data_IF_584597074044
#
_entry.id   IF_584597074044
#
_cell.length_a   1.000
_cell.length_b   1.000
_cell.length_c   1.000
_cell.angle_alpha   90.00
_cell.angle_beta   90.00
_cell.angle_gamma   90.00
#
_symmetry.space_group_name_H-M   'P 1'
#
loop_
_entity.id
_entity.type
_entity.pdbx_description
1 polymer ?
#
# COMPACT_ATOMS: atom_id res chain seq x y z
N UNK A 1 2.56 -30.56 19.06
CA UNK A 1 2.12 -29.70 17.97
C UNK A 1 2.45 -29.42 16.83
N UNK A 2 1.94 -29.34 15.66
CA UNK A 2 2.72 -28.99 14.35
C UNK A 2 2.77 -27.47 14.32
N UNK A 3 3.99 -27.23 13.77
CA UNK A 3 4.18 -25.57 13.46
C UNK A 3 3.13 -24.59 12.61
N UNK A 4 2.30 -25.53 12.12
CA UNK A 4 1.17 -24.90 11.03
C UNK A 4 0.04 -24.86 11.93
N UNK A 5 -0.06 -25.38 13.25
CA UNK A 5 -1.06 -25.03 14.33
C UNK A 5 -1.00 -23.99 14.77
N UNK A 6 0.64 -23.70 15.45
CA UNK A 6 1.01 -22.85 15.88
C UNK A 6 0.91 -21.77 15.31
N UNK A 7 1.11 -21.24 14.00
CA UNK A 7 0.81 -19.97 12.79
C UNK A 7 -0.51 -19.67 13.12
N UNK A 8 -1.77 -20.58 13.27
CA UNK A 8 -3.07 -20.64 13.22
C UNK A 8 -3.73 -19.56 14.52
N UNK A 9 -2.92 -20.47 15.73
CA UNK A 9 -3.21 -20.12 16.88
C UNK A 9 -2.94 -18.27 17.16
N UNK A 10 -1.38 -18.20 16.32
CA UNK A 10 -0.96 -16.69 16.36
C UNK A 10 -2.02 -15.72 15.14
N UNK A 11 -2.03 -16.56 14.41
CA UNK A 11 -3.44 -15.64 13.72
C UNK A 11 -4.32 -15.35 14.77
N UNK A 12 -5.20 -16.43 14.67
CA UNK A 12 -6.45 -16.19 16.10
C UNK A 12 -5.76 -15.08 16.90
N UNK A 13 -4.86 -15.21 17.55
CA UNK A 13 -4.93 -14.38 18.77
C UNK A 13 -4.31 -12.65 18.04
N UNK A 14 -3.70 -12.39 16.87
CA UNK A 14 -3.65 -11.35 16.29
C UNK A 14 -4.91 -10.75 15.59
N UNK A 15 -5.67 -11.52 15.15
CA UNK A 15 -7.51 -11.11 15.12
C UNK A 15 -8.23 -10.63 15.77
N UNK A 16 -7.67 -11.65 17.47
CA UNK A 16 -8.80 -11.03 18.57
C UNK A 16 -8.62 -9.91 18.96
N UNK A 17 -7.31 -9.65 18.90
CA UNK A 17 -6.39 -8.16 19.44
C UNK A 17 -7.33 -6.74 18.52
N UNK A 18 -7.08 -7.57 17.48
CA UNK A 18 -7.90 -6.46 15.72
C UNK A 18 -8.90 -5.69 16.29
N UNK A 19 -9.71 -7.39 16.72
CA UNK A 19 -11.86 -7.14 17.30
C UNK A 19 -11.91 -6.67 18.67
N UNK A 20 -11.05 -6.26 19.08
CA UNK A 20 -11.27 -5.54 19.83
C UNK A 20 -10.78 -4.03 20.09
N UNK A 21 -10.45 -3.30 19.25
CA UNK A 21 -10.18 -1.73 18.47
C UNK A 21 -10.50 -1.92 17.15
N UNK A 22 -11.70 -1.84 17.35
CA UNK A 22 -12.91 -1.46 16.36
C UNK A 22 -12.95 -0.49 15.47
N UNK A 23 -12.04 0.59 16.13
CA UNK A 23 -11.40 2.06 15.56
C UNK A 23 -10.75 2.02 14.62
N UNK A 24 -9.43 0.97 14.95
CA UNK A 24 -8.57 0.61 13.85
C UNK A 24 -8.66 -0.09 13.14
N UNK A 25 -9.97 -1.15 12.96
CA UNK A 25 -10.45 -1.55 11.84
C UNK A 25 -11.12 -0.46 10.71
N UNK A 26 -11.26 0.33 10.90
CA UNK A 26 -11.78 2.01 10.06
C UNK A 26 -10.53 1.95 9.49
N UNK A 27 -9.30 2.39 9.64
CA UNK A 27 -8.53 2.68 8.88
C UNK A 27 -8.40 1.85 7.46
N UNK A 28 -8.37 0.60 7.32
CA UNK A 28 -8.11 -0.10 5.87
C UNK A 28 -9.45 0.09 5.30
N UNK A 29 -10.55 0.35 5.97
CA UNK A 29 -11.62 0.71 4.91
C UNK A 29 -11.77 2.31 4.14
N UNK A 30 -11.07 2.81 5.09
CA UNK A 30 -11.03 4.77 4.73
C UNK A 30 -10.38 4.97 4.06
N UNK A 31 -8.75 4.16 3.78
CA UNK A 31 -7.78 3.90 2.52
C UNK A 31 -8.49 2.95 1.79
N UNK A 32 -9.23 2.20 1.65
CA UNK A 32 -9.70 1.69 0.04
C UNK A 32 -10.89 2.72 -0.65
N UNK A 33 -11.62 3.42 0.50
CA UNK A 33 -12.57 4.67 -0.01
C UNK A 33 -11.53 5.81 -0.98
N UNK A 34 -10.92 6.33 -0.41
CA UNK A 34 -9.65 7.14 -0.47
C UNK A 34 -9.04 6.47 -1.66
N UNK A 35 -8.22 5.35 -1.77
CA UNK A 35 -7.54 4.98 -3.17
C UNK A 35 -8.33 5.06 -4.18
N UNK A 36 -10.53 4.48 -3.28
CA UNK A 36 -11.04 4.10 -5.32
C UNK A 36 -11.20 5.49 -5.21
N UNK A 37 -11.68 6.69 -4.75
CA UNK A 37 -11.70 7.99 -5.21
C UNK A 37 -10.55 8.48 -5.84
N UNK A 38 -9.64 8.24 -5.62
CA UNK A 38 -8.22 8.90 -6.08
C UNK A 38 -8.43 8.15 -7.62
N UNK A 39 -8.85 6.83 -7.68
CA UNK A 39 -8.48 6.11 -9.40
C UNK A 39 -9.53 6.89 -10.01
N UNK A 40 -10.85 6.96 -9.24
CA UNK A 40 -12.06 7.71 -9.95
C UNK A 40 -11.62 9.20 -10.66
N UNK A 41 -10.90 9.54 -9.61
CA UNK A 41 -11.15 10.93 -10.31
C UNK A 41 -9.85 11.32 -11.25
N UNK A 42 -8.75 10.40 -11.32
CA UNK A 42 -7.65 10.05 -12.78
C UNK A 42 -8.63 9.70 -13.47
N UNK A 43 -9.38 8.41 -13.94
CA UNK A 43 -9.89 7.97 -14.58
C UNK A 43 -10.78 9.04 -15.50
N UNK A 44 -11.83 9.66 -14.90
CA UNK A 44 -12.74 10.52 -15.67
C UNK A 44 -11.38 12.44 -15.70
N UNK A 45 -10.70 12.76 -14.61
CA UNK A 45 -9.87 14.08 -14.62
C UNK A 45 -8.83 14.13 -15.80
N UNK A 46 -8.10 12.82 -16.32
CA UNK A 46 -7.37 12.42 -17.37
C UNK A 46 -7.64 12.16 -18.84
N UNK A 47 -9.20 11.91 -18.77
CA UNK A 47 -9.65 11.38 -19.94
C UNK A 47 -9.10 10.28 -20.37
N UNK A 48 -8.72 9.78 -19.72
CA UNK A 48 -8.09 7.95 -19.91
C UNK A 48 -8.54 7.18 -20.61
N UNK A 49 -9.89 7.47 -21.03
CA UNK A 49 -10.52 6.09 -22.50
C UNK A 49 -10.54 6.83 -23.43
N UNK A 50 -10.50 8.15 -23.57
CA UNK A 50 -9.86 9.13 -24.60
C UNK A 50 -8.65 8.72 -25.41
N UNK A 51 -8.03 8.28 -24.29
CA UNK A 51 -6.10 8.45 -24.35
C UNK A 51 -5.73 6.89 -24.87
N UNK A 52 -6.33 5.59 -24.06
CA UNK A 52 -6.30 4.40 -23.89
C UNK A 52 -6.72 4.27 -26.05
N UNK A 53 -7.98 4.88 -26.10
CA UNK A 53 -8.35 4.48 -27.78
C UNK A 53 -7.52 5.38 -28.55
N UNK A 54 -6.86 6.70 -28.42
CA UNK A 54 -6.16 7.17 -28.92
C UNK A 54 -4.17 6.79 -29.60
N UNK A 55 -3.98 5.51 -28.14
CA UNK A 55 -2.75 5.13 -28.32
C UNK A 55 -1.84 5.75 -28.32
N UNK A 56 -1.89 6.92 -27.23
CA UNK A 56 -0.89 7.93 -26.84
C UNK A 56 -0.35 7.56 -25.41
N UNK A 57 0.75 6.30 -25.52
CA UNK A 57 1.19 5.64 -24.06
C UNK A 57 1.92 6.82 -23.61
N UNK A 58 2.27 7.99 -24.56
CA UNK A 58 3.81 9.03 -23.86
C UNK A 58 3.44 9.42 -23.13
N UNK A 59 1.80 10.08 -23.67
CA UNK A 59 1.16 11.15 -22.57
C UNK A 59 0.89 10.59 -21.04
N UNK A 60 0.37 9.35 -21.06
CA UNK A 60 0.19 8.61 -19.84
C UNK A 60 0.80 8.05 -18.68
N UNK A 61 2.01 8.19 -19.00
CA UNK A 61 3.22 7.90 -18.03
C UNK A 61 3.39 9.10 -16.95
N UNK A 62 2.91 10.07 -16.84
CA UNK A 62 3.02 11.29 -16.25
C UNK A 62 2.01 11.10 -15.15
N UNK A 63 0.50 11.29 -15.38
CA UNK A 63 -0.31 10.63 -14.95
C UNK A 63 -0.47 9.48 -14.27
N UNK A 64 0.00 8.21 -14.77
CA UNK A 64 -0.23 7.43 -14.40
C UNK A 64 1.06 7.15 -12.75
N UNK A 65 1.87 7.43 -13.32
CA UNK A 65 3.28 7.98 -11.97
C UNK A 65 2.68 8.38 -10.80
N UNK A 66 1.95 9.51 -11.15
CA UNK A 66 1.22 10.34 -9.96
C UNK A 66 -0.24 9.88 -9.53
N UNK A 67 -0.74 9.50 -10.06
CA UNK A 67 -1.78 8.41 -9.34
C UNK A 67 -1.06 7.00 -8.47
N UNK A 68 0.30 6.42 -8.92
CA UNK A 68 0.77 5.62 -8.40
C UNK A 68 1.63 6.03 -7.15
N UNK A 69 2.12 7.32 -7.07
CA UNK A 69 2.91 8.24 -6.21
C UNK A 69 1.33 8.33 -4.68
N UNK A 70 0.48 8.83 -5.28
CA UNK A 70 -0.66 9.28 -4.11
C UNK A 70 -1.22 7.66 -3.70
N UNK A 71 -1.46 6.70 -4.82
CA UNK A 71 -2.01 5.75 -4.22
C UNK A 71 -1.44 4.79 -3.10
N UNK A 72 -0.16 4.95 -4.18
CA UNK A 72 0.93 4.25 -2.78
C UNK A 72 0.90 5.10 -1.33
N UNK A 73 1.11 6.44 -1.37
CA UNK A 73 1.51 6.87 0.01
C UNK A 73 0.29 7.34 0.77
N UNK A 74 -1.04 6.92 -0.26
CA UNK A 74 -2.41 6.55 0.93
C UNK A 74 -2.11 5.19 1.84
N UNK A 75 -1.75 4.30 0.84
CA UNK A 75 -2.01 2.97 1.63
C UNK A 75 -0.88 2.71 2.44
N UNK A 76 0.59 3.23 2.49
CA UNK A 76 1.56 3.26 3.31
C UNK A 76 1.34 3.84 4.76
N UNK A 77 0.68 5.15 4.24
CA UNK A 77 0.69 5.66 5.29
C UNK A 77 -0.49 5.16 6.33
N UNK A 78 -1.80 4.95 5.79
CA UNK A 78 -2.67 4.11 6.61
C UNK A 78 -2.18 2.67 7.18
N UNK A 79 -1.68 1.92 6.27
CA UNK A 79 -0.64 0.70 7.00
C UNK A 79 0.40 1.09 8.43
N UNK A 80 1.01 2.16 8.13
CA UNK A 80 1.67 2.82 8.91
C UNK A 80 1.22 3.21 10.30
N UNK A 81 -0.08 3.72 10.33
CA UNK A 81 -0.82 4.44 11.47
C UNK A 81 -1.77 3.06 12.10
N UNK A 82 -1.87 2.11 10.67
CA UNK A 82 -2.55 0.73 12.01
C UNK A 82 -1.59 0.17 12.79
N UNK A 83 -0.10 0.29 12.27
CA UNK A 83 1.35 -0.58 12.70
C UNK A 83 1.20 0.66 14.09
N UNK A 84 1.02 1.24 14.12
CA UNK A 84 1.68 2.78 15.59
C UNK A 84 0.62 2.18 16.09
N UNK A 85 -0.28 2.02 15.80
CA UNK A 85 -1.91 1.69 16.70
C UNK A 85 -1.74 0.52 17.24
N UNK A 86 -1.80 -0.93 16.54
CA UNK A 86 -1.22 -1.78 17.07
C UNK A 86 -0.14 -1.89 17.64
N UNK A 87 0.71 -1.63 18.03
CA UNK A 87 1.72 -1.20 18.53
C UNK A 87 2.10 -0.90 19.85
N UNK A 88 1.06 0.26 19.75
CA UNK A 88 0.70 1.10 21.05
C UNK A 88 -0.44 0.15 22.06
N UNK A 89 -1.39 -0.56 21.28
CA UNK A 89 -1.66 -1.65 21.99
C UNK A 89 -0.75 -2.83 23.14
N UNK A 90 -0.09 -3.63 22.03
CA UNK A 90 1.23 -4.39 22.52
C UNK A 90 1.58 -3.77 23.60
N UNK A 91 1.76 -2.37 23.55
CA UNK A 91 2.18 -1.58 25.28
C UNK A 91 1.40 -1.69 26.29
N UNK A 92 0.32 -2.28 25.86
CA UNK A 92 -0.84 -1.76 27.20
C UNK A 92 -1.20 -0.22 27.02
N UNK A 93 -1.66 0.92 26.17
CA UNK A 93 -1.97 1.56 25.83
C UNK A 93 -3.30 1.42 25.17
N UNK A 94 -4.10 2.11 25.10
CA UNK A 94 -4.94 2.76 24.61
C UNK A 94 -5.28 3.30 23.41
N UNK A 95 -5.01 2.30 22.21
CA UNK A 95 -4.95 3.59 20.41
C UNK A 95 -6.21 3.90 20.25
N UNK A 96 -6.40 5.19 19.68
CA UNK A 96 -7.32 5.66 19.16
C UNK A 96 -6.91 5.98 17.58
N UNK A 97 -8.11 6.55 17.09
CA UNK A 97 -8.04 6.74 15.72
C UNK A 97 -6.88 7.99 15.46
N UNK A 98 -6.92 8.99 16.72
CA UNK A 98 -6.74 9.92 15.95
C UNK A 98 -5.04 9.93 16.78
N UNK A 99 -4.59 9.00 17.57
CA UNK A 99 -3.45 8.69 17.90
C UNK A 99 -2.45 8.12 17.04
N UNK A 100 -2.78 6.92 16.44
CA UNK A 100 -2.52 6.48 15.19
C UNK A 100 -1.86 7.23 13.78
N UNK A 101 -3.36 8.15 13.74
CA UNK A 101 -3.12 8.75 12.50
C UNK A 101 -1.40 9.85 12.66
N UNK A 102 -2.39 10.54 13.84
CA UNK A 102 -1.11 11.93 14.43
C UNK A 102 0.72 10.76 14.48
N UNK A 103 0.37 9.38 14.64
CA UNK A 103 2.05 8.87 14.64
C UNK A 103 2.45 8.51 13.12
N UNK A 104 1.12 8.36 12.38
CA UNK A 104 2.11 8.16 10.70
C UNK A 104 2.09 9.51 10.32
N UNK A 105 1.22 10.53 10.76
CA UNK A 105 1.46 11.74 9.95
C UNK A 105 2.80 12.50 10.28
N UNK A 106 3.56 11.96 11.60
CA UNK A 106 4.68 12.60 11.81
C UNK A 106 6.13 12.24 10.71
N UNK A 107 5.54 10.56 10.21
CA UNK A 107 6.19 10.55 9.25
C UNK A 107 6.29 10.28 7.99
N UNK A 108 5.26 11.18 7.46
CA UNK A 108 4.50 11.59 6.52
C UNK A 108 5.99 11.55 5.07
N UNK A 109 7.19 12.53 5.71
CA UNK A 109 8.16 12.40 4.63
C UNK A 109 8.84 11.25 4.55
N UNK A 110 9.70 10.22 4.63
CA UNK A 110 10.05 9.10 5.07
C UNK A 110 8.95 8.26 4.08
N UNK A 111 7.11 8.64 4.34
CA UNK A 111 6.08 7.49 3.55
C UNK A 111 6.01 8.11 2.44
N UNK A 112 6.40 9.35 1.98
CA UNK A 112 6.20 10.03 0.53
C UNK A 112 7.46 10.09 -0.10
N UNK A 113 9.04 9.39 0.53
CA UNK A 113 10.06 9.00 -0.16
C UNK A 113 10.01 7.81 -1.12
N UNK A 114 9.32 7.00 -0.01
CA UNK A 114 9.29 5.22 -0.09
C UNK A 114 8.17 5.29 -0.93
N UNK A 115 6.82 6.03 -0.92
CA UNK A 115 5.80 5.99 -1.89
C UNK A 115 6.76 6.22 -3.77
N UNK A 116 7.49 7.53 -3.45
CA UNK A 116 7.85 7.69 -4.69
C UNK A 116 9.11 6.51 -5.37
N UNK A 117 9.63 5.73 -4.74
CA UNK A 117 10.71 5.09 -4.83
C UNK A 117 9.57 3.42 -5.66
N UNK A 118 8.52 3.12 -4.24
CA UNK A 118 7.63 2.35 -4.68
C UNK A 118 7.04 2.61 -6.31
N UNK A 119 6.82 3.44 -6.41
CA UNK A 119 5.78 4.25 -7.68
C UNK A 119 6.43 4.01 -9.01
N UNK A 120 8.38 4.26 -8.95
CA UNK A 120 9.46 4.48 -9.64
C UNK A 120 9.35 2.55 -10.27
N UNK A 121 9.62 1.77 -9.05
CA UNK A 121 9.74 0.17 -9.47
C UNK A 121 8.74 -0.22 -10.23
N UNK A 122 7.40 0.02 -9.32
CA UNK A 122 6.17 -0.24 -10.10
C UNK A 122 5.94 -0.08 -11.70
N UNK A 123 6.29 1.49 -11.71
CA UNK A 123 6.06 1.44 -13.26
C UNK A 123 7.46 1.05 -13.94
N UNK A 124 8.45 0.71 -13.44
CA UNK A 124 9.62 -0.13 -14.63
C UNK A 124 9.11 -0.99 -14.41
N UNK A 125 8.45 -2.01 -13.16
CA UNK A 125 8.39 -3.41 -13.54
C UNK A 125 7.20 -3.44 -14.48
N UNK A 126 6.26 -2.67 -14.78
CA UNK A 126 5.41 -2.75 -15.63
C UNK A 126 5.99 -2.71 -16.88
N UNK A 127 6.18 -1.53 -17.33
CA UNK A 127 6.91 -0.77 -18.39
C UNK A 127 7.83 -2.00 -19.41
N UNK A 128 8.93 -3.36 -18.21
CA UNK A 128 8.85 -4.06 -18.62
C UNK A 128 8.44 -5.29 -18.96
N UNK A 129 6.94 -5.60 -18.25
CA UNK A 129 6.08 -6.62 -18.57
C UNK A 129 5.55 -7.03 -19.71
N UNK A 130 5.02 -5.08 -20.13
CA UNK A 130 4.67 -4.48 -21.11
C UNK A 130 5.24 -5.34 -22.77
N UNK A 131 6.63 -4.77 -22.59
CA UNK A 131 7.55 -4.87 -23.69
C UNK A 131 8.34 -6.20 -23.67
N UNK A 132 8.01 -7.37 -23.09
CA UNK A 132 8.98 -8.00 -22.85
C UNK A 132 7.93 -9.54 -22.83
N UNK A 133 8.16 -10.62 -23.61
CA UNK A 133 7.32 -11.79 -24.26
C UNK A 133 7.35 -12.68 -23.20
N UNK A 134 6.41 -13.53 -23.29
CA UNK A 134 5.63 -14.52 -22.15
C UNK A 134 6.71 -14.97 -21.58
N UNK A 135 8.30 -15.12 -21.31
CA UNK A 135 9.08 -15.59 -19.99
C UNK A 135 9.21 -14.13 -19.81
N UNK A 136 9.41 -12.85 -19.84
CA UNK A 136 9.78 -11.96 -19.60
C UNK A 136 8.51 -11.54 -18.88
N UNK A 137 7.49 -12.08 -19.15
CA UNK A 137 5.87 -11.39 -18.47
C UNK A 137 5.87 -12.18 -16.62
N UNK A 138 6.40 -13.46 -17.42
CA UNK A 138 6.53 -14.41 -15.77
C UNK A 138 7.60 -13.90 -15.05
N UNK A 139 9.03 -13.47 -15.12
CA UNK A 139 10.02 -13.01 -14.55
C UNK A 139 9.64 -11.68 -13.87
N UNK A 140 9.32 -11.15 -14.37
CA UNK A 140 8.07 -9.01 -14.17
C UNK A 140 7.13 -9.78 -13.17
N UNK A 141 6.58 -10.73 -13.38
CA UNK A 141 5.53 -11.14 -12.30
C UNK A 141 6.19 -11.25 -10.87
N UNK A 142 7.34 -12.51 -10.85
CA UNK A 142 7.77 -12.92 -9.72
C UNK A 142 8.84 -11.87 -9.37
N UNK A 143 9.11 -11.10 -10.05
CA UNK A 143 9.87 -9.55 -9.47
C UNK A 143 9.15 -8.76 -8.38
N UNK A 144 7.88 -8.86 -9.14
CA UNK A 144 6.62 -7.91 -8.52
C UNK A 144 6.24 -8.35 -7.47
N UNK A 145 6.43 -9.76 -6.92
CA UNK A 145 5.59 -10.65 -5.72
C UNK A 145 6.86 -9.99 -4.75
N UNK A 146 8.38 -10.46 -5.23
CA UNK A 146 9.31 -10.47 -3.96
C UNK A 146 9.43 -8.66 -3.74
N UNK A 147 8.74 -7.47 -4.99
CA UNK A 147 9.16 -6.26 -4.58
C UNK A 147 8.10 -6.08 -3.10
N UNK A 148 6.70 -6.52 -3.35
CA UNK A 148 5.68 -6.36 -2.90
C UNK A 148 5.74 -6.87 -1.47
N UNK A 149 6.53 -7.94 -1.05
CA UNK A 149 6.87 -8.52 0.10
C UNK A 149 8.20 -8.12 0.76
N UNK A 150 9.18 -7.57 0.06
CA UNK A 150 10.43 -6.42 0.62
C UNK A 150 9.61 -4.66 1.33
N UNK A 151 8.88 -4.78 -0.33
CA UNK A 151 7.76 -3.41 0.80
C UNK A 151 6.65 -3.51 1.75
N UNK A 152 6.06 -4.64 1.85
CA UNK A 152 5.57 -5.01 3.38
C UNK A 152 6.36 -5.14 4.77
N UNK A 153 7.43 -5.20 4.48
CA UNK A 153 8.27 -5.34 5.68
C UNK A 153 9.13 -4.15 6.07
N UNK A 154 8.82 -3.17 4.91
CA UNK A 154 9.71 -1.85 5.34
C UNK A 154 8.86 -1.11 5.98
N UNK A 155 7.28 -0.82 5.94
CA UNK A 155 6.54 -0.26 6.22
C UNK A 155 6.97 -0.19 8.02
N UNK A 156 6.81 -1.43 8.82
CA UNK A 156 6.97 -1.58 10.68
C UNK A 156 8.88 -0.71 10.50
N UNK A 157 9.60 -0.83 9.70
CA UNK A 157 11.09 0.15 9.91
C UNK A 157 10.94 1.36 9.64
N UNK A 158 9.60 1.71 8.69
CA UNK A 158 9.33 3.65 8.94
C UNK A 158 8.99 3.70 9.91
N UNK A 159 8.11 3.13 10.70
CA UNK A 159 7.25 3.65 12.08
C UNK A 159 7.84 3.43 13.29
N UNK A 160 8.54 2.55 13.10
CA UNK A 160 9.13 2.06 14.81
C UNK A 160 10.68 2.82 14.68
#
# INVERSE_FOLDING_TARGET
MGRIARSFELVGQSYRLLMQDKELMVLPLVSGVLVAAVAVSFFFGFDIEARVAARDDSRMIGPMFLMYVITYTIGIFFQAAIVAGATERMRGGDPTLGSALAAAGRRIGPIVLWAIVAATVGTLLRALRDRAGVIGRIAAGFAGVAWSLATFFIVPVLVL
#
